data_IF_429371005212
#
_entry.id   IF_429371005212
#
_cell.length_a   1.000
_cell.length_b   1.000
_cell.length_c   1.000
_cell.angle_alpha   90.00
_cell.angle_beta   90.00
_cell.angle_gamma   90.00
#
_symmetry.space_group_name_H-M   'P 1'
#
loop_
_entity.id
_entity.type
_entity.pdbx_description
1 polymer ?
#
# COMPACT_ATOMS: atom_id res chain seq x y z
N UNK A 1 -4.52 13.88 3.24
CA UNK A 1 -4.72 13.07 3.93
C UNK A 1 -3.86 11.40 3.87
N UNK A 2 -2.59 12.00 4.70
CA UNK A 2 -1.78 10.93 4.61
C UNK A 2 -1.90 9.43 5.08
N UNK A 3 -3.08 9.26 6.00
CA UNK A 3 -3.67 8.15 7.21
C UNK A 3 -4.24 7.04 6.15
N UNK A 4 -4.56 6.79 4.54
CA UNK A 4 -5.16 5.88 3.99
C UNK A 4 -4.00 4.44 3.18
N UNK A 5 -2.98 5.11 3.76
CA UNK A 5 -2.18 3.65 3.09
C UNK A 5 -1.58 2.57 4.18
N UNK A 6 -0.89 1.19 3.87
CA UNK A 6 -0.55 0.35 4.09
C UNK A 6 0.65 1.17 5.19
N UNK A 7 1.26 2.11 4.97
CA UNK A 7 2.94 1.94 5.99
C UNK A 7 2.50 4.00 5.76
N UNK A 8 1.39 4.33 6.76
CA UNK A 8 1.99 6.29 6.78
C UNK A 8 0.99 6.77 7.46
N UNK A 9 0.26 5.93 9.03
CA UNK A 9 -0.15 6.15 9.84
C UNK A 9 0.53 5.73 11.13
N UNK A 10 0.28 6.43 12.37
CA UNK A 10 0.78 5.52 13.53
C UNK A 10 0.13 4.35 14.04
N UNK A 11 -1.17 3.94 13.89
CA UNK A 11 -1.63 3.09 13.99
C UNK A 11 -1.26 1.97 13.03
N UNK A 12 -1.26 1.92 11.92
CA UNK A 12 -0.69 1.01 11.02
C UNK A 12 0.56 0.60 11.22
N UNK A 13 1.83 1.84 11.59
CA UNK A 13 3.48 0.85 12.29
C UNK A 13 3.15 0.35 13.26
N UNK A 14 2.24 0.57 14.09
CA UNK A 14 2.46 -0.10 15.29
C UNK A 14 1.50 -1.51 14.97
N UNK A 15 0.84 -1.77 13.85
CA UNK A 15 0.42 -3.30 14.05
C UNK A 15 1.39 -3.89 13.07
N UNK A 16 2.03 -3.14 11.89
CA UNK A 16 3.52 -3.58 11.31
C UNK A 16 4.41 -4.27 12.17
N UNK A 17 4.46 -3.50 12.75
CA UNK A 17 5.44 -3.80 14.30
C UNK A 17 5.35 -4.75 15.12
N UNK A 18 4.15 -4.77 15.58
CA UNK A 18 3.46 -6.34 15.87
C UNK A 18 3.69 -7.51 15.05
N UNK A 19 3.43 -7.53 13.97
CA UNK A 19 3.33 -8.49 13.12
C UNK A 19 5.31 -8.77 12.80
N UNK A 20 5.61 -8.16 12.75
CA UNK A 20 6.99 -7.83 12.13
C UNK A 20 7.78 -9.00 13.41
N UNK A 21 7.38 -8.74 15.19
CA UNK A 21 7.45 -9.39 16.02
C UNK A 21 7.02 -10.92 16.42
N UNK A 22 6.11 -11.01 15.16
CA UNK A 22 5.56 -12.27 15.54
C UNK A 22 6.32 -13.39 14.21
N UNK A 23 7.18 -12.57 13.46
CA UNK A 23 8.21 -13.50 13.05
C UNK A 23 7.39 -13.39 11.39
N UNK A 24 6.52 -12.69 10.85
CA UNK A 24 5.75 -12.56 9.61
C UNK A 24 6.62 -11.37 8.97
N UNK A 25 7.24 -11.38 8.04
CA UNK A 25 7.68 -10.36 7.31
C UNK A 25 6.65 -9.63 5.99
N UNK A 26 6.62 -8.18 6.98
CA UNK A 26 5.84 -7.11 6.29
C UNK A 26 6.62 -6.52 5.22
N UNK A 27 5.72 -6.03 3.70
CA UNK A 27 6.68 -5.49 2.63
C UNK A 27 7.07 -4.15 3.33
N UNK A 28 8.27 -3.80 2.66
CA UNK A 28 8.72 -1.55 3.03
C UNK A 28 7.75 -0.95 2.47
N UNK A 29 7.41 0.64 3.00
CA UNK A 29 6.63 1.40 2.00
C UNK A 29 7.06 0.95 0.57
N UNK A 30 8.08 1.16 0.25
CA UNK A 30 8.74 0.90 -1.38
C UNK A 30 8.31 -0.06 -1.82
N UNK A 31 8.15 -1.61 -0.93
CA UNK A 31 8.09 -2.97 -1.18
C UNK A 31 6.31 -2.92 -1.46
N UNK A 32 5.44 -2.47 -1.14
CA UNK A 32 3.72 -2.35 -1.23
C UNK A 32 3.59 -0.89 -2.41
N UNK A 33 4.52 -0.58 -2.94
CA UNK A 33 4.34 0.72 -3.76
C UNK A 33 4.38 0.15 -4.96
N UNK A 34 5.74 -0.55 -5.22
CA UNK A 34 5.90 -1.34 -6.54
C UNK A 34 5.14 -2.51 -6.55
N UNK A 35 5.63 -3.27 -5.73
CA UNK A 35 4.62 -4.59 -5.88
C UNK A 35 3.05 -4.95 -5.97
N UNK A 36 2.67 -3.48 -5.27
CA UNK A 36 0.97 -4.15 -4.75
C UNK A 36 0.33 -2.60 -5.51
N UNK A 37 0.63 -1.51 -4.98
CA UNK A 37 -0.49 -0.84 -5.29
C UNK A 37 -0.09 0.06 -6.83
N UNK A 38 1.16 0.46 -7.34
CA UNK A 38 1.25 0.73 -8.82
C UNK A 38 0.95 -0.29 -9.76
N UNK A 39 1.17 -1.57 -9.82
CA UNK A 39 0.62 -2.61 -10.87
C UNK A 39 -0.84 -2.65 -10.73
N UNK A 40 -1.53 -2.38 -9.06
CA UNK A 40 -2.81 -2.31 -9.64
C UNK A 40 -3.72 -1.07 -9.82
N UNK A 41 -3.03 0.02 -9.32
CA UNK A 41 -4.40 0.91 -9.48
C UNK A 41 -3.61 2.09 -10.40
N UNK A 42 -2.50 1.90 -11.07
CA UNK A 42 -1.89 2.17 -12.16
C UNK A 42 -2.74 2.09 -13.53
N UNK A 43 -2.89 0.31 -13.97
CA UNK A 43 -4.09 0.25 -14.98
C UNK A 43 -5.54 0.77 -14.54
N UNK A 44 -5.69 0.43 -13.55
CA UNK A 44 -6.78 0.79 -13.19
C UNK A 44 -7.64 2.01 -13.07
N UNK A 45 -6.75 3.02 -13.00
CA UNK A 45 -6.53 4.36 -13.39
C UNK A 45 -6.76 4.69 -14.59
N UNK A 46 -5.49 3.93 -15.73
CA UNK A 46 -5.79 4.18 -17.04
C UNK A 46 -7.26 3.85 -17.88
N UNK A 47 -7.92 2.45 -17.50
CA UNK A 47 -8.94 1.55 -17.52
C UNK A 47 -10.15 2.76 -17.38
N UNK A 48 -10.05 3.30 -16.65
CA UNK A 48 -11.47 4.39 -15.80
C UNK A 48 -11.54 5.09 -16.45
N UNK A 49 -10.07 5.68 -16.73
CA UNK A 49 -9.75 7.13 -17.33
C UNK A 49 -10.32 6.84 -18.98
N UNK A 50 -9.92 5.80 -19.40
CA UNK A 50 -10.17 5.72 -21.32
C UNK A 50 -11.96 5.06 -21.17
N UNK A 51 -12.93 4.86 -20.23
CA UNK A 51 -14.00 4.83 -20.81
C UNK A 51 -14.76 5.70 -20.21
N UNK A 52 -14.66 6.48 -19.29
CA UNK A 52 -15.00 7.51 -18.56
C UNK A 52 -14.77 9.26 -19.32
N UNK A 53 -13.79 9.39 -19.89
CA UNK A 53 -13.24 10.58 -20.10
C UNK A 53 -12.58 10.43 -21.96
#
# INVERSE_FOLDING_TARGET
MGAMTYIGNAPNFMVKSIVEETGISMPSFFGYMTKYSIPILVPLFIIVSLIFF
#
